data_IF_022518665273
#
_entry.id   IF_022518665273
#
_cell.length_a   1.000
_cell.length_b   1.000
_cell.length_c   1.000
_cell.angle_alpha   90.00
_cell.angle_beta   90.00
_cell.angle_gamma   90.00
#
_symmetry.space_group_name_H-M   'P 1'
#
loop_
_entity.id
_entity.type
_entity.pdbx_description
1 polymer ?
#
# COMPACT_ATOMS: atom_id res chain seq x y z
N UNK A 1 -13.57 21.46 -7.48
CA UNK A 1 -14.75 20.23 -7.83
C UNK A 1 -14.90 19.34 -9.39
N UNK A 2 -14.48 18.35 -9.02
CA UNK A 2 -15.67 17.58 -10.43
C UNK A 2 -15.16 16.66 -11.18
N UNK A 3 -14.21 16.01 -11.16
CA UNK A 3 -13.02 15.28 -12.54
C UNK A 3 -13.82 13.90 -12.55
N UNK A 4 -15.35 13.63 -12.36
CA UNK A 4 -15.97 12.21 -12.30
C UNK A 4 -17.09 12.37 -13.90
N UNK A 5 -17.19 13.31 -14.53
CA UNK A 5 -18.15 14.35 -15.91
C UNK A 5 -18.44 12.99 -17.20
N UNK A 6 -17.52 12.48 -17.09
CA UNK A 6 -17.22 11.37 -18.42
C UNK A 6 -18.51 10.36 -19.01
N UNK A 7 -19.14 9.64 -18.20
CA UNK A 7 -19.72 8.80 -19.11
C UNK A 7 -21.06 8.80 -17.73
N UNK A 8 -22.31 8.66 -18.16
CA UNK A 8 -23.63 8.16 -17.65
C UNK A 8 -23.90 7.11 -17.63
N UNK A 9 -24.05 6.04 -17.19
CA UNK A 9 -24.18 4.50 -17.11
C UNK A 9 -25.50 4.32 -16.47
N UNK A 10 -26.51 3.81 -17.36
CA UNK A 10 -27.85 3.58 -16.94
C UNK A 10 -27.91 2.35 -16.38
N UNK A 11 -27.99 1.87 -14.91
CA UNK A 11 -27.62 1.09 -13.95
C UNK A 11 -29.17 0.13 -13.58
N UNK A 12 -29.53 -0.78 -14.22
CA UNK A 12 -30.63 -1.80 -13.70
C UNK A 12 -30.70 -2.43 -12.32
N UNK A 13 -31.54 -1.89 -11.44
CA UNK A 13 -31.31 -2.07 -10.09
C UNK A 13 -32.61 -2.61 -9.42
N UNK A 14 -32.65 -3.76 -8.18
CA UNK A 14 -33.69 -3.81 -7.73
C UNK A 14 -34.08 -2.86 -6.86
N UNK A 15 -35.47 -2.90 -6.51
CA UNK A 15 -35.72 -1.72 -5.52
C UNK A 15 -35.28 -1.32 -4.25
N UNK A 16 -35.49 -2.64 -4.08
CA UNK A 16 -34.79 -2.64 -2.48
C UNK A 16 -32.96 -2.57 -2.21
N UNK A 17 -32.67 -2.60 -3.74
CA UNK A 17 -31.14 -2.10 -3.57
C UNK A 17 -30.70 -1.03 -3.59
N UNK A 18 -31.77 -0.19 -4.50
CA UNK A 18 -31.51 1.25 -4.70
C UNK A 18 -32.18 1.84 -3.53
N UNK A 19 -32.98 1.36 -2.55
CA UNK A 19 -33.65 2.00 -1.54
C UNK A 19 -32.88 2.42 -0.54
N UNK A 20 -31.39 0.92 -0.35
CA UNK A 20 -30.48 0.98 0.48
C UNK A 20 -29.31 1.81 0.48
N UNK A 21 -29.47 2.05 -1.26
CA UNK A 21 -28.33 2.99 -1.22
C UNK A 21 -28.54 4.85 -1.54
N UNK A 22 -30.12 4.80 -1.21
CA UNK A 22 -30.16 5.86 -0.80
C UNK A 22 -30.26 6.57 0.36
N UNK A 23 -30.36 5.91 1.41
CA UNK A 23 -30.23 5.58 2.81
C UNK A 23 -28.95 5.78 3.12
N UNK A 24 -28.55 5.04 2.67
CA UNK A 24 -26.91 5.25 2.91
C UNK A 24 -26.47 6.18 2.55
N UNK A 25 -26.61 6.89 1.02
CA UNK A 25 -25.89 7.71 0.62
C UNK A 25 -26.67 8.99 1.62
N UNK A 26 -27.93 9.26 1.98
CA UNK A 26 -28.46 10.01 2.74
C UNK A 26 -27.51 10.33 4.11
N UNK A 27 -27.38 9.10 5.00
CA UNK A 27 -26.62 9.00 6.37
C UNK A 27 -25.09 9.35 5.95
N UNK A 28 -24.30 9.20 4.92
CA UNK A 28 -23.45 10.01 4.67
C UNK A 28 -23.10 11.03 4.12
N UNK A 29 -24.39 12.04 3.81
CA UNK A 29 -24.29 13.08 3.21
C UNK A 29 -23.64 13.38 2.05
N UNK A 30 -23.92 12.37 1.34
CA UNK A 30 -23.43 12.22 -0.40
C UNK A 30 -24.17 12.33 -1.31
N UNK A 31 -24.38 12.45 -2.80
CA UNK A 31 -25.33 11.93 -3.53
C UNK A 31 -25.49 10.60 -3.71
N UNK A 32 -26.49 10.32 -4.29
CA UNK A 32 -26.51 8.58 -4.73
C UNK A 32 -25.40 7.79 -5.46
N UNK A 33 -25.34 8.55 -6.68
CA UNK A 33 -24.05 8.55 -7.41
C UNK A 33 -23.05 8.55 -7.00
N UNK A 34 -22.28 9.53 -5.92
CA UNK A 34 -21.36 9.43 -5.31
C UNK A 34 -21.01 7.94 -4.22
N UNK A 35 -22.69 7.80 -3.85
CA UNK A 35 -22.59 6.58 -2.83
C UNK A 35 -21.81 5.05 -3.40
N UNK A 36 -22.88 5.09 -4.75
CA UNK A 36 -22.31 3.84 -5.92
C UNK A 36 -20.87 3.44 -6.31
N UNK A 37 -20.59 5.15 -7.06
CA UNK A 37 -19.13 5.30 -7.04
C UNK A 37 -18.07 4.54 -6.24
N UNK A 38 -18.47 5.47 -4.82
CA UNK A 38 -17.71 4.60 -3.66
C UNK A 38 -17.66 3.45 -3.34
N UNK A 39 -18.91 2.78 -3.56
CA UNK A 39 -18.81 1.17 -2.95
C UNK A 39 -17.84 0.45 -4.25
N UNK A 40 -18.76 0.99 -5.22
CA UNK A 40 -17.73 0.32 -6.52
C UNK A 40 -16.14 0.27 -6.22
N UNK A 41 -15.60 1.28 -5.82
CA UNK A 41 -14.15 1.89 -5.50
C UNK A 41 -13.80 0.62 -4.34
N UNK A 42 -14.34 0.32 -3.37
CA UNK A 42 -14.30 -0.18 -2.16
C UNK A 42 -14.33 -2.11 -2.68
N UNK A 43 -15.33 -2.13 -3.87
CA UNK A 43 -15.29 -3.86 -3.84
C UNK A 43 -13.80 -4.06 -4.50
N UNK A 44 -13.42 -2.86 -5.86
CA UNK A 44 -12.07 -2.91 -6.70
C UNK A 44 -10.52 -3.17 -5.37
N UNK A 45 -10.44 -2.56 -4.15
CA UNK A 45 -9.89 -2.52 -3.05
C UNK A 45 -9.36 -3.76 -2.50
N UNK A 46 -11.10 -4.51 -2.13
CA UNK A 46 -11.07 -5.72 -1.71
C UNK A 46 -10.85 -6.51 -3.18
N UNK A 47 -10.95 -6.46 -4.11
CA UNK A 47 -10.21 -7.63 -4.77
C UNK A 47 -8.78 -7.43 -5.41
N UNK A 48 -8.43 -6.46 -5.16
CA UNK A 48 -6.86 -6.30 -5.52
C UNK A 48 -6.27 -6.49 -4.49
N UNK A 49 -6.79 -7.01 -3.11
CA UNK A 49 -6.62 -7.60 -1.79
C UNK A 49 -6.88 -9.24 -1.22
N UNK A 50 -7.34 -9.52 -2.83
CA UNK A 50 -7.60 -11.36 -3.07
C UNK A 50 -6.42 -12.07 -3.02
N UNK A 51 -5.37 -11.58 -3.07
CA UNK A 51 -4.12 -12.33 -2.95
C UNK A 51 -4.18 -12.45 -1.25
N UNK A 52 -4.10 -14.06 -1.17
CA UNK A 52 -4.55 -14.29 0.49
C UNK A 52 -3.70 -13.39 1.03
N UNK A 53 -3.51 -12.97 2.12
CA UNK A 53 -2.76 -12.23 3.75
C UNK A 53 -2.03 -13.18 4.05
N UNK A 54 -0.97 -13.75 3.20
CA UNK A 54 -0.14 -14.68 3.74
C UNK A 54 0.81 -13.61 4.23
N UNK A 55 1.21 -13.37 5.32
CA UNK A 55 1.82 -12.51 5.96
C UNK A 55 2.40 -11.22 5.10
N UNK A 56 2.36 -10.31 5.45
CA UNK A 56 2.96 -8.96 5.15
C UNK A 56 4.34 -8.69 5.55
N UNK A 57 4.94 -9.77 5.45
CA UNK A 57 6.72 -9.91 5.78
C UNK A 57 7.47 -10.98 4.81
N UNK A 58 8.22 -10.46 4.51
CA UNK A 58 9.68 -10.90 3.82
C UNK A 58 11.02 -11.00 4.86
N UNK A 59 11.70 -12.34 4.83
CA UNK A 59 13.15 -12.06 5.75
C UNK A 59 14.40 -12.51 4.95
N UNK A 60 15.33 -12.10 4.64
CA UNK A 60 16.40 -12.52 3.76
C UNK A 60 17.63 -12.02 4.56
N UNK A 61 18.59 -13.03 4.24
CA UNK A 61 19.71 -13.02 4.78
C UNK A 61 20.78 -12.60 3.46
N UNK A 62 21.30 -10.99 4.13
CA UNK A 62 21.87 -9.87 3.25
C UNK A 62 23.28 -10.84 3.19
N UNK A 63 24.36 -10.78 1.78
CA UNK A 63 25.37 -11.04 2.21
C UNK A 63 26.62 -10.47 3.43
N UNK A 64 26.19 -9.53 3.62
CA UNK A 64 26.97 -8.67 5.10
C UNK A 64 26.43 -9.00 6.06
N UNK A 65 26.11 -10.30 6.24
CA UNK A 65 25.81 -10.96 7.75
C UNK A 65 24.60 -10.37 8.20
N UNK A 66 23.60 -9.55 8.00
CA UNK A 66 22.62 -8.97 8.19
C UNK A 66 21.40 -9.57 8.04
N UNK A 67 20.28 -9.85 8.66
CA UNK A 67 18.75 -10.05 8.40
C UNK A 67 18.22 -9.20 7.83
N UNK A 68 17.42 -8.74 7.08
CA UNK A 68 16.89 -7.94 6.45
C UNK A 68 15.12 -8.62 6.31
N UNK A 69 14.59 -7.52 7.09
CA UNK A 69 13.17 -7.94 7.34
C UNK A 69 12.28 -7.03 6.42
N UNK A 70 11.16 -7.07 5.37
CA UNK A 70 10.82 -6.38 4.44
C UNK A 70 9.02 -6.51 4.92
N UNK A 71 8.36 -5.40 5.30
CA UNK A 71 6.84 -5.53 5.77
C UNK A 71 5.84 -4.55 5.10
N UNK A 72 4.60 -4.58 4.91
CA UNK A 72 3.43 -4.08 4.97
C UNK A 72 2.77 -4.35 3.82
N UNK A 73 1.66 -3.01 3.61
CA UNK A 73 0.55 -3.46 2.93
C UNK A 73 1.05 -3.57 1.39
N UNK A 74 1.93 -3.12 0.83
CA UNK A 74 2.75 -3.04 -0.75
C UNK A 74 3.98 -4.00 -0.75
N UNK A 75 3.88 -4.59 0.07
CA UNK A 75 4.98 -5.80 0.11
C UNK A 75 5.05 -6.86 -1.77
N UNK A 76 3.83 -6.97 -1.45
CA UNK A 76 3.32 -7.98 -2.51
C UNK A 76 3.02 -7.20 -4.01
N UNK A 77 3.07 -5.89 -4.14
CA UNK A 77 2.79 -5.01 -4.99
C UNK A 77 3.69 -4.58 -5.61
N UNK A 78 4.69 -4.65 -5.03
CA UNK A 78 6.39 -3.76 -5.72
C UNK A 78 7.42 -4.61 -6.09
N UNK A 79 7.68 -5.12 -7.17
CA UNK A 79 8.58 -6.01 -7.16
C UNK A 79 10.16 -4.98 -7.33
N UNK A 80 10.58 -5.30 -6.59
CA UNK A 80 12.21 -4.50 -6.11
C UNK A 80 13.13 -5.36 -5.63
N UNK A 81 14.62 -5.45 -6.06
CA UNK A 81 15.45 -5.92 -5.65
C UNK A 81 15.91 -5.91 -4.04
N UNK A 82 15.42 -6.41 -2.95
CA UNK A 82 15.57 -5.77 -1.85
C UNK A 82 17.13 -6.61 -1.22
N UNK A 83 18.12 -7.42 -2.04
CA UNK A 83 19.54 -7.43 -1.74
C UNK A 83 20.00 -6.03 -1.50
N UNK A 84 19.79 -5.43 -2.38
CA UNK A 84 20.58 -4.18 -2.32
C UNK A 84 20.71 -3.19 -1.30
N UNK A 85 21.76 -2.49 -1.56
CA UNK A 85 22.30 -0.93 -0.22
C UNK A 85 21.10 -0.71 0.15
N UNK A 86 20.94 -0.29 1.38
CA UNK A 86 19.61 0.66 1.65
C UNK A 86 19.25 2.04 0.84
N UNK A 87 20.43 2.66 0.35
CA UNK A 87 20.28 3.73 -0.10
C UNK A 87 19.93 3.79 -1.14
N UNK A 88 20.29 2.50 -2.01
CA UNK A 88 19.69 2.66 -3.51
C UNK A 88 18.53 1.73 -3.50
N UNK A 89 18.04 1.13 -2.83
CA UNK A 89 16.68 0.50 -2.36
C UNK A 89 15.74 1.88 -1.96
N UNK A 90 16.16 2.67 -0.76
CA UNK A 90 15.60 3.86 -0.85
C UNK A 90 14.69 4.71 -2.40
N UNK A 91 15.63 4.66 -3.43
CA UNK A 91 15.75 5.54 -4.07
C UNK A 91 14.78 4.82 -5.45
N UNK A 92 14.72 3.35 -5.36
CA UNK A 92 13.93 2.49 -5.95
C UNK A 92 12.50 2.16 -5.48
N UNK A 93 12.67 2.21 -4.09
CA UNK A 93 11.05 2.21 -3.75
C UNK A 93 10.65 3.65 -3.99
N UNK A 94 11.45 5.00 -3.89
CA UNK A 94 10.96 6.08 -4.39
C UNK A 94 10.49 6.01 -5.98
N UNK A 95 10.62 6.03 -6.84
CA UNK A 95 10.60 5.58 -8.31
C UNK A 95 9.38 4.42 -7.97
N UNK A 96 9.53 3.35 -7.66
CA UNK A 96 8.06 2.30 -8.02
C UNK A 96 6.74 3.31 -6.95
N UNK A 97 7.02 3.91 -6.41
CA UNK A 97 5.98 4.70 -5.48
C UNK A 97 5.13 5.21 -6.38
N UNK A 98 6.23 6.56 -6.89
CA UNK A 98 5.90 7.33 -8.02
C UNK A 98 4.87 7.03 -9.62
N UNK A 99 5.38 5.64 -9.91
CA UNK A 99 4.89 4.97 -10.52
C UNK A 99 3.38 4.79 -10.44
N UNK A 100 3.64 4.51 -9.20
CA UNK A 100 2.47 3.07 -8.94
C UNK A 100 1.41 4.21 -8.53
N UNK A 101 1.79 5.03 -8.01
CA UNK A 101 0.52 6.69 -7.94
C UNK A 101 0.12 7.17 -9.24
N UNK A 102 1.29 7.06 -10.28
CA UNK A 102 0.23 7.29 -11.83
C UNK A 102 -0.15 6.35 -12.44
N UNK A 103 -0.05 5.08 -11.86
CA UNK A 103 -0.51 3.87 -12.43
C UNK A 103 -2.12 3.62 -12.80
N UNK A 104 -2.80 4.11 -11.73
CA UNK A 104 -4.34 3.67 -12.12
C UNK A 104 -4.70 5.22 -11.47
N UNK A 105 -6.15 5.52 -11.97
CA UNK A 105 -7.24 6.04 -10.84
C UNK A 105 -7.28 6.22 -9.08
N UNK A 106 -7.05 5.01 -8.85
CA UNK A 106 -7.44 4.20 -7.60
C UNK A 106 -5.90 4.35 -6.87
N UNK A 107 -5.15 4.14 -7.67
CA UNK A 107 -3.87 4.40 -6.67
C UNK A 107 -3.60 6.00 -6.99
N UNK A 108 -3.78 7.13 -7.63
CA UNK A 108 -3.81 8.38 -7.92
C UNK A 108 -4.75 8.95 -6.37
N UNK A 109 -6.03 8.35 -6.27
CA UNK A 109 -6.88 8.45 -4.96
C UNK A 109 -6.06 7.84 -3.51
N UNK A 110 -6.24 6.61 -3.63
CA UNK A 110 -4.81 6.41 -2.47
C UNK A 110 -3.62 7.22 -1.98
N UNK A 111 -2.71 7.81 -2.70
CA UNK A 111 -1.97 8.80 -2.50
C UNK A 111 -2.80 10.31 -2.05
N UNK A 112 -3.36 10.59 -2.74
CA UNK A 112 -4.33 11.48 -2.74
C UNK A 112 -4.30 12.08 -1.03
N UNK A 113 -3.67 13.60 -0.97
CA UNK A 113 -3.85 14.48 0.26
C UNK A 113 -2.77 14.12 1.20
N UNK A 114 -1.85 12.67 0.86
CA UNK A 114 -0.85 12.46 1.50
C UNK A 114 0.30 12.93 0.51
N UNK A 115 1.61 13.32 1.87
CA UNK A 115 3.13 13.78 1.08
C UNK A 115 3.74 12.14 1.27
N UNK A 116 3.59 11.67 0.46
CA UNK A 116 4.08 10.27 0.71
C UNK A 116 6.09 10.21 0.11
N UNK A 117 6.97 9.78 1.22
CA UNK A 117 7.86 10.15 0.94
C UNK A 117 8.54 9.02 1.69
N UNK A 118 10.04 8.41 1.24
CA UNK A 118 10.40 7.17 1.70
C UNK A 118 11.42 7.87 2.52
N UNK A 119 11.76 7.91 3.99
CA UNK A 119 12.63 8.19 4.56
C UNK A 119 13.31 6.52 5.00
N UNK A 120 14.65 7.03 5.22
CA UNK A 120 15.56 6.23 5.65
C UNK A 120 16.21 6.40 6.77
N UNK A 121 16.58 5.73 7.72
CA UNK A 121 17.46 5.97 8.68
C UNK A 121 18.42 5.09 8.71
N UNK A 122 19.45 4.77 9.66
CA UNK A 122 20.41 3.78 9.48
C UNK A 122 20.79 2.47 9.09
N UNK A 123 19.64 2.05 9.81
CA UNK A 123 19.46 0.64 9.57
C UNK A 123 18.11 0.27 8.87
N UNK A 124 17.11 1.13 8.44
CA UNK A 124 15.70 0.93 8.09
C UNK A 124 15.07 1.92 6.88
N UNK A 125 13.90 1.44 6.29
CA UNK A 125 13.36 2.27 5.66
C UNK A 125 11.90 2.28 5.97
N UNK A 126 11.59 3.70 5.93
CA UNK A 126 10.05 3.75 6.15
C UNK A 126 9.25 4.25 5.13
N UNK A 127 8.33 4.30 4.51
CA UNK A 127 7.04 4.78 3.83
C UNK A 127 6.11 5.65 4.83
N UNK A 128 6.50 7.08 4.75
CA UNK A 128 5.67 8.15 5.66
C UNK A 128 5.39 9.19 5.11
N UNK A 129 4.23 9.54 5.76
CA UNK A 129 2.95 10.91 5.39
C UNK A 129 3.90 11.86 5.72
N UNK A 130 4.24 12.94 5.19
CA UNK A 130 4.70 14.42 5.29
C UNK A 130 5.85 14.37 6.52
N UNK A 131 7.07 12.78 6.41
CA UNK A 131 8.25 12.89 6.65
C UNK A 131 8.18 12.47 8.40
N UNK A 132 6.96 12.21 8.56
CA UNK A 132 6.67 11.86 10.23
C UNK A 132 5.83 10.39 10.67
N UNK A 133 4.78 10.33 9.83
CA UNK A 133 4.12 9.37 10.38
C UNK A 133 4.38 7.90 9.29
N UNK A 134 4.17 7.05 9.87
CA UNK A 134 4.36 5.67 9.06
C UNK A 134 3.11 5.52 7.98
N UNK A 135 3.01 5.22 7.21
CA UNK A 135 1.84 4.65 6.21
C UNK A 135 1.70 3.24 6.52
N UNK A 136 2.50 2.78 7.04
CA UNK A 136 2.39 1.31 6.69
C UNK A 136 2.23 0.54 5.59
N UNK A 137 2.54 1.29 4.62
CA UNK A 137 3.00 0.95 3.68
C UNK A 137 3.98 -0.07 2.97
N UNK A 138 4.73 -0.05 3.17
CA UNK A 138 6.50 -0.57 3.34
C UNK A 138 7.16 -0.05 4.27
N UNK A 139 7.98 -1.16 5.02
CA UNK A 139 8.86 -0.99 6.33
C UNK A 139 9.85 -2.14 5.95
N UNK A 140 11.05 -1.71 5.52
CA UNK A 140 12.29 -2.35 5.47
C UNK A 140 13.42 -2.20 6.63
N UNK A 141 13.86 -3.05 7.66
CA UNK A 141 14.76 -3.28 8.74
C UNK A 141 15.96 -4.00 8.47
N UNK A 142 17.34 -3.50 8.58
CA UNK A 142 17.89 -4.32 9.30
C UNK A 142 18.60 -4.65 10.29
N UNK A 143 18.92 -6.15 10.74
CA UNK A 143 19.16 -6.45 11.76
C UNK A 143 20.55 -7.35 11.66
N UNK A 144 21.58 -7.09 12.68
CA UNK A 144 22.59 -7.98 12.79
C UNK A 144 22.20 -9.18 13.28
N UNK A 145 22.95 -10.36 12.79
CA UNK A 145 22.76 -11.55 13.50
C UNK A 145 24.04 -11.63 14.47
N UNK A 146 23.71 -11.78 15.89
CA UNK A 146 24.69 -11.81 16.72
C UNK A 146 25.38 -13.63 16.50
N UNK A 147 25.98 -13.59 16.17
CA UNK A 147 26.49 -15.55 15.79
C UNK A 147 26.96 -16.20 17.40
N UNK A 148 25.57 -16.69 17.66
CA UNK A 148 26.40 -17.76 18.82
C UNK A 148 27.06 -18.48 18.77
N UNK A 149 27.97 -18.28 19.46
CA UNK A 149 29.63 -19.18 19.52
C UNK A 149 29.48 -20.09 20.24
N UNK A 150 28.51 -20.91 20.36
CA UNK A 150 28.42 -21.63 21.65
C UNK A 150 28.53 -23.26 20.89
N UNK A 151 28.02 -23.32 19.81
CA UNK A 151 27.61 -24.57 19.00
C UNK A 151 28.69 -25.08 18.19
N UNK A 152 29.98 -24.73 18.06
CA UNK A 152 31.23 -25.70 17.52
C UNK A 152 32.23 -26.62 17.70
N UNK A 153 31.45 -26.82 19.27
CA UNK A 153 32.06 -28.87 20.03
C UNK A 153 31.47 -29.38 20.03
N UNK A 154 31.38 -30.16 19.41
CA UNK A 154 30.93 -31.25 19.18
C UNK A 154 31.95 -31.66 17.91
#
# INVERSE_FOLDING_TARGET
MGKHLGVAYNLRLPQELKDKIAESAKELNRSMNADIVARLEDSFLLNDSSAPTNADVKVLHLKSGKRRVIFGKLLNNLSLDYTQELDQLRDDIHLALEVLSGSSFWNSLKFLGKDVLVYKGDNHIDVVDNGKSSLGWLTVEDHYVVKDSSNDLI
#
